data_IF_770530365802
#
_entry.id   IF_770530365802
#
_cell.length_a   1.000
_cell.length_b   1.000
_cell.length_c   1.000
_cell.angle_alpha   90.00
_cell.angle_beta   90.00
_cell.angle_gamma   90.00
#
_symmetry.space_group_name_H-M   'P 1'
#
loop_
_entity.id
_entity.type
_entity.pdbx_description
1 polymer ?
#
# COMPACT_ATOMS: atom_id res chain seq x y z
N UNK A 1 -13.38 7.50 10.35
CA UNK A 1 -13.02 8.09 10.16
C UNK A 1 -12.96 9.55 9.32
N UNK A 2 -12.77 10.61 10.05
CA UNK A 2 -13.04 11.74 10.26
C UNK A 2 -12.36 12.82 10.10
N UNK A 3 -11.18 12.53 9.56
CA UNK A 3 -9.39 13.23 9.78
C UNK A 3 -8.88 12.52 8.71
N UNK A 4 -8.10 13.51 7.88
CA UNK A 4 -6.77 13.04 7.51
C UNK A 4 -5.50 13.94 7.59
N UNK A 5 -4.03 13.06 7.14
CA UNK A 5 -3.09 13.78 7.15
C UNK A 5 -2.64 13.37 5.26
N UNK A 6 -2.20 14.82 4.73
CA UNK A 6 -1.57 14.53 3.76
C UNK A 6 -0.41 14.53 3.68
N UNK A 7 0.91 13.93 2.64
CA UNK A 7 1.89 13.45 2.75
C UNK A 7 2.26 13.17 1.72
N UNK A 8 2.81 14.88 0.80
CA UNK A 8 3.41 14.72 -0.37
C UNK A 8 4.95 14.61 -0.95
N UNK A 9 5.04 13.80 -1.69
CA UNK A 9 6.42 14.03 -1.88
C UNK A 9 7.54 14.81 -3.11
N UNK A 10 7.96 15.16 -2.31
CA UNK A 10 9.54 16.06 -2.65
C UNK A 10 9.60 15.69 -4.28
N UNK A 11 10.04 16.44 -5.66
CA UNK A 11 10.97 16.10 -6.35
C UNK A 11 12.34 16.36 -5.76
N UNK A 12 13.20 15.35 -6.17
CA UNK A 12 14.73 15.50 -5.54
C UNK A 12 15.46 14.96 -6.98
N UNK A 13 17.22 15.56 -7.36
CA UNK A 13 17.43 15.00 -8.44
C UNK A 13 17.84 13.74 -8.24
N UNK A 14 18.74 13.27 -6.74
CA UNK A 14 18.97 11.98 -6.40
C UNK A 14 17.89 11.04 -6.54
N UNK A 15 16.84 11.33 -6.04
CA UNK A 15 15.65 10.15 -5.91
C UNK A 15 14.68 10.38 -6.42
N UNK A 16 13.93 9.35 -7.54
CA UNK A 16 12.75 9.06 -7.93
C UNK A 16 11.83 9.13 -6.77
N UNK A 17 10.53 9.99 -7.44
CA UNK A 17 9.50 10.14 -6.85
C UNK A 17 8.92 8.17 -6.31
N UNK A 18 9.11 7.41 -6.89
CA UNK A 18 8.91 6.17 -6.90
C UNK A 18 9.08 5.58 -5.24
N UNK A 19 10.86 6.00 -5.40
CA UNK A 19 11.69 4.96 -4.44
C UNK A 19 11.38 6.22 -3.18
N UNK A 20 10.70 7.31 -2.97
CA UNK A 20 10.90 8.13 -1.88
C UNK A 20 9.32 7.66 -1.46
N UNK A 21 8.09 7.68 -2.32
CA UNK A 21 7.26 6.97 -1.91
C UNK A 21 6.73 5.48 -1.41
N UNK A 22 7.89 4.62 -2.09
CA UNK A 22 8.28 3.39 -1.29
C UNK A 22 9.08 3.36 0.06
N UNK A 23 10.03 4.33 0.01
CA UNK A 23 10.61 4.18 1.13
C UNK A 23 9.56 4.82 2.39
N UNK A 24 8.88 5.65 2.10
CA UNK A 24 8.21 6.52 3.02
C UNK A 24 6.41 5.21 3.46
N UNK A 25 6.40 4.96 2.62
CA UNK A 25 5.49 3.43 2.86
C UNK A 25 5.98 2.11 3.47
N UNK A 26 6.95 2.06 3.15
CA UNK A 26 7.77 1.01 3.93
C UNK A 26 8.09 1.75 5.53
N UNK A 27 8.20 3.07 5.93
CA UNK A 27 7.90 3.17 6.96
C UNK A 27 6.89 3.67 7.87
N UNK A 28 5.90 4.16 7.21
CA UNK A 28 4.22 3.68 7.34
C UNK A 28 4.05 2.30 8.10
N UNK A 29 4.50 1.35 7.06
CA UNK A 29 3.84 -0.07 7.12
C UNK A 29 4.73 -0.17 8.84
N UNK A 30 5.60 0.07 9.24
CA UNK A 30 6.40 -0.42 10.58
C UNK A 30 5.74 0.42 11.56
N UNK A 31 5.15 1.75 11.54
CA UNK A 31 4.39 2.43 12.40
C UNK A 31 3.04 1.72 12.31
N UNK A 32 2.69 1.27 11.72
CA UNK A 32 0.95 0.76 11.68
C UNK A 32 1.09 -0.40 11.92
N UNK A 33 2.35 -1.64 12.05
CA UNK A 33 2.97 -2.91 12.61
C UNK A 33 2.90 -2.82 14.22
N UNK A 34 3.33 -0.87 14.16
CA UNK A 34 3.91 -1.02 15.59
C UNK A 34 2.44 -0.84 16.39
N UNK A 35 1.74 0.06 15.86
CA UNK A 35 0.50 0.73 16.11
C UNK A 35 -0.81 -1.03 16.83
N UNK A 36 -0.93 -1.72 15.83
CA UNK A 36 -1.80 -2.91 15.59
C UNK A 36 -3.06 -2.83 15.32
N UNK A 37 -3.52 -1.11 15.54
CA UNK A 37 -5.09 -1.39 15.64
C UNK A 37 -5.49 -1.25 14.19
N UNK A 38 -5.28 -1.14 13.09
CA UNK A 38 -5.65 -1.30 11.68
C UNK A 38 -7.11 -0.48 11.52
N UNK A 39 -6.74 0.61 12.49
CA UNK A 39 -7.71 1.97 11.81
C UNK A 39 -7.60 3.37 11.33
N UNK A 40 -6.29 2.59 10.66
CA UNK A 40 -6.01 3.75 10.13
C UNK A 40 -5.51 3.12 7.95
N UNK A 41 -6.42 4.00 7.33
CA UNK A 41 -6.41 3.85 5.90
C UNK A 41 -5.46 4.51 5.47
N UNK A 42 -5.12 4.12 3.71
CA UNK A 42 -4.35 5.19 2.94
C UNK A 42 -4.88 5.07 1.93
N UNK A 43 -5.25 6.28 1.14
CA UNK A 43 -5.21 6.84 -0.30
C UNK A 43 -4.01 7.64 -1.22
N UNK A 44 -4.33 7.34 -1.75
CA UNK A 44 -3.15 7.67 -3.48
C UNK A 44 -4.24 8.65 -4.18
N UNK A 45 -4.37 9.87 -3.70
CA UNK A 45 -5.24 10.75 -4.68
C UNK A 45 -4.67 11.12 -6.15
N UNK A 46 -3.41 11.09 -6.31
CA UNK A 46 -2.81 11.48 -7.25
C UNK A 46 -2.27 10.38 -8.18
N UNK A 47 -2.96 9.17 -8.02
CA UNK A 47 -2.69 7.55 -8.32
C UNK A 47 -3.16 8.01 -10.10
N UNK A 48 -1.97 7.31 -11.23
CA UNK A 48 -2.43 7.22 -11.98
C UNK A 48 -1.64 5.37 -12.93
N UNK A 49 -1.26 5.54 -14.10
CA UNK A 49 0.18 4.65 -14.21
C UNK A 49 0.50 4.19 -13.12
N UNK A 50 1.61 5.16 -12.36
CA UNK A 50 2.13 5.19 -10.81
C UNK A 50 1.36 5.36 -9.77
N UNK A 51 1.48 5.06 -8.58
CA UNK A 51 0.80 5.39 -7.10
C UNK A 51 0.53 6.83 -7.29
N UNK A 52 2.16 8.10 -7.94
CA UNK A 52 1.89 9.80 -7.64
C UNK A 52 2.65 9.98 -6.67
N UNK A 53 2.72 10.99 -6.24
CA UNK A 53 3.33 12.04 -5.23
C UNK A 53 2.65 12.12 -3.69
N UNK A 54 1.64 11.71 -3.78
CA UNK A 54 0.51 11.99 -2.72
C UNK A 54 0.05 10.65 -2.10
N UNK A 55 0.65 10.81 -0.73
CA UNK A 55 0.05 9.62 0.34
C UNK A 55 -0.92 10.04 1.30
N UNK A 56 -2.47 10.31 1.09
CA UNK A 56 -3.27 10.48 1.85
C UNK A 56 -3.40 9.71 3.13
N UNK A 57 -3.28 9.95 4.45
CA UNK A 57 -3.72 8.76 5.39
C UNK A 57 -5.61 9.17 6.41
N UNK A 58 -6.17 8.11 6.19
CA UNK A 58 -7.46 8.34 7.02
C UNK A 58 -7.41 7.92 7.98
N UNK A 59 -8.04 8.52 9.25
CA UNK A 59 -8.44 7.66 10.49
C UNK A 59 -8.86 8.93 11.10
N UNK A 60 -9.67 8.27 12.35
CA UNK A 60 -9.92 9.15 13.83
C UNK A 60 -8.63 10.21 13.95
N UNK A 61 -9.04 11.61 14.48
CA UNK A 61 -7.90 12.60 15.17
C UNK A 61 -7.12 11.94 15.85
N UNK A 62 -7.85 11.41 16.47
CA UNK A 62 -6.81 10.37 17.70
C UNK A 62 -5.77 9.97 17.35
N UNK A 63 -6.22 8.73 16.33
CA UNK A 63 -5.29 7.85 15.97
C UNK A 63 -4.53 8.41 14.92
N UNK A 64 -4.29 9.40 14.32
CA UNK A 64 -3.90 9.81 13.57
C UNK A 64 -2.94 10.77 14.37
N UNK A 65 -3.08 11.42 15.59
CA UNK A 65 -2.61 11.93 16.72
C UNK A 65 -1.30 11.25 17.21
N UNK A 66 -1.57 9.96 17.64
CA UNK A 66 -0.94 9.04 18.21
C UNK A 66 0.21 7.88 16.97
N UNK A 67 -0.17 8.13 15.72
CA UNK A 67 0.46 7.99 15.09
C UNK A 67 1.59 9.05 14.43
N UNK A 68 1.12 10.18 14.56
CA UNK A 68 2.44 11.10 14.43
C UNK A 68 3.27 11.15 15.48
N UNK A 69 3.09 11.08 16.87
CA UNK A 69 3.33 11.10 17.91
C UNK A 69 4.81 10.12 17.92
N UNK A 70 4.64 9.10 17.11
CA UNK A 70 6.21 8.10 16.91
C UNK A 70 6.97 9.21 15.99
N UNK A 71 6.67 10.14 15.71
CA UNK A 71 7.80 10.58 14.57
C UNK A 71 8.39 9.84 13.35
N UNK A 72 7.47 8.74 13.00
CA UNK A 72 7.71 7.61 11.81
C UNK A 72 8.33 8.12 10.70
N UNK A 73 8.27 9.09 9.96
CA UNK A 73 8.55 10.19 9.44
C UNK A 73 10.39 9.84 9.48
N UNK A 74 10.78 10.32 10.16
CA UNK A 74 12.32 10.87 10.70
C UNK A 74 13.38 10.35 9.32
N UNK A 75 14.16 11.23 9.02
CA UNK A 75 14.96 11.12 7.97
C UNK A 75 13.89 11.09 6.64
N UNK A 76 13.15 11.27 6.59
CA UNK A 76 12.23 11.70 5.48
C UNK A 76 11.47 13.02 5.02
N UNK A 77 11.51 13.66 5.97
CA UNK A 77 11.05 14.83 6.18
C UNK A 77 11.80 16.11 5.14
N UNK A 78 12.72 16.20 4.69
CA UNK A 78 13.47 16.90 3.81
C UNK A 78 12.77 16.96 2.38
N UNK A 79 12.48 15.38 2.64
CA UNK A 79 11.52 14.79 1.04
C UNK A 79 10.05 14.63 0.67
N UNK A 80 9.46 15.66 2.14
CA UNK A 80 8.27 15.26 2.04
C UNK A 80 7.64 16.59 2.92
N UNK A 81 6.75 16.87 1.83
CA UNK A 81 5.82 17.94 2.73
C UNK A 81 4.64 17.53 3.27
N UNK A 82 4.47 17.75 4.94
CA UNK A 82 3.44 17.11 4.86
C UNK A 82 1.77 18.14 5.59
N UNK A 83 1.10 18.04 5.72
CA UNK A 83 -0.02 18.73 6.40
C UNK A 83 -0.09 18.77 7.54
N UNK A 84 -0.66 19.32 8.41
CA UNK A 84 -1.70 19.14 9.95
C UNK A 84 -2.43 18.24 9.18
N UNK A 85 -3.30 16.99 10.71
CA UNK A 85 -4.50 16.61 10.86
C UNK A 85 -5.56 17.91 10.52
N UNK A 86 -6.51 17.13 9.36
CA UNK A 86 -7.49 18.51 8.89
C UNK A 86 -8.83 17.23 9.12
N UNK A 87 -10.15 17.86 9.29
CA UNK A 87 -11.26 17.08 9.13
C UNK A 87 -11.86 16.92 8.05
N UNK A 88 -11.93 15.64 7.52
CA UNK A 88 -12.48 15.48 5.96
C UNK A 88 -13.73 16.41 5.82
N UNK A 89 -13.29 17.15 4.41
CA UNK A 89 -14.89 17.98 4.08
C UNK A 89 -16.04 16.90 3.95
N UNK A 90 -16.82 17.64 3.27
CA UNK A 90 -18.45 17.30 2.97
C UNK A 90 -17.81 16.18 1.75
N UNK A 91 -18.21 15.25 1.66
CA UNK A 91 -18.09 13.71 0.77
C UNK A 91 -18.73 13.19 0.24
N UNK A 92 -18.97 12.61 -0.69
CA UNK A 92 -20.15 11.89 -1.21
C UNK A 92 -19.63 10.79 -1.91
N UNK A 93 -18.16 10.32 -1.41
CA UNK A 93 -17.93 9.21 -2.34
C UNK A 93 -16.49 8.66 -1.74
N UNK A 94 -16.44 7.22 -1.47
CA UNK A 94 -16.29 6.40 -1.29
C UNK A 94 -15.28 4.98 -1.48
N UNK A 95 -13.96 5.02 -1.42
CA UNK A 95 -13.59 3.83 -2.13
C UNK A 95 -12.96 2.77 -1.19
N UNK A 96 -12.59 1.58 -1.70
CA UNK A 96 -11.94 0.39 -1.30
C UNK A 96 -10.24 0.68 -2.16
N UNK A 97 -9.05 0.71 -1.27
CA UNK A 97 -7.85 1.10 -1.66
C UNK A 97 -6.98 -0.61 -1.38
N UNK A 98 -6.45 -1.28 -2.18
CA UNK A 98 -6.41 -2.80 -1.93
C UNK A 98 -5.48 -3.13 -2.15
N UNK A 99 -4.51 -4.43 -1.60
CA UNK A 99 -3.28 -4.54 -2.11
C UNK A 99 -3.92 -6.02 -3.27
N UNK A 100 -3.03 -5.90 -4.20
CA UNK A 100 -3.61 -7.22 -5.46
C UNK A 100 -2.23 -7.98 -5.18
N UNK A 101 -2.45 -9.15 -5.19
CA UNK A 101 -0.94 -10.19 -5.51
C UNK A 101 -1.59 -10.74 -6.70
N UNK A 102 -0.60 -10.58 -7.74
CA UNK A 102 -0.33 -11.03 -8.97
C UNK A 102 0.09 -12.17 -9.27
N UNK A 103 -0.22 -13.02 -9.35
CA UNK A 103 0.70 -14.45 -9.90
C UNK A 103 1.29 -14.53 -11.24
N UNK A 104 2.31 -13.79 -11.24
CA UNK A 104 3.43 -12.97 -11.74
C UNK A 104 4.85 -13.70 -12.17
N UNK A 105 4.63 -15.05 -11.29
CA UNK A 105 6.26 -16.30 -11.36
C UNK A 105 5.74 -17.41 -11.65
N UNK A 106 5.43 -17.53 -12.47
CA UNK A 106 5.45 -19.21 -12.59
C UNK A 106 6.29 -20.15 -11.94
N UNK A 107 7.67 -19.37 -11.89
CA UNK A 107 8.56 -20.77 -11.04
C UNK A 107 8.88 -20.29 -9.69
N UNK A 108 8.45 -19.30 -9.17
CA UNK A 108 8.08 -19.08 -7.62
C UNK A 108 6.52 -20.24 -7.29
N UNK A 109 5.76 -19.99 -8.04
CA UNK A 109 4.63 -20.33 -7.17
C UNK A 109 4.85 -22.07 -7.51
N UNK A 110 5.56 -22.42 -8.63
CA UNK A 110 5.48 -23.81 -8.46
C UNK A 110 6.89 -24.44 -7.65
N UNK A 111 8.19 -23.42 -7.31
CA UNK A 111 8.60 -23.91 -6.24
C UNK A 111 8.33 -24.54 -4.77
N UNK A 112 7.20 -23.42 -4.77
CA UNK A 112 6.17 -23.22 -3.43
C UNK A 112 5.37 -24.77 -3.70
N UNK A 113 4.90 -24.70 -5.02
CA UNK A 113 4.10 -26.32 -5.05
C UNK A 113 4.86 -27.76 -4.29
N UNK A 114 5.68 -27.26 -4.78
CA UNK A 114 6.89 -28.76 -5.15
C UNK A 114 7.05 -28.81 -3.58
N UNK A 115 7.82 -27.53 -2.73
CA UNK A 115 7.80 -27.27 -1.19
C UNK A 115 6.88 -28.35 -0.96
N UNK A 116 5.58 -27.77 -0.69
CA UNK A 116 4.22 -28.22 -0.20
C UNK A 116 3.59 -29.80 -0.63
N UNK A 117 4.40 -30.30 -1.05
CA UNK A 117 4.36 -31.60 -1.85
C UNK A 117 2.83 -31.91 -2.95
N UNK A 118 2.72 -30.71 -3.53
CA UNK A 118 1.37 -30.73 -4.31
C UNK A 118 1.70 -31.47 -5.49
N UNK A 119 2.96 -31.10 -5.96
CA UNK A 119 2.97 -31.34 -7.54
C UNK A 119 5.07 -32.17 -7.37
N UNK A 120 4.83 -32.79 -8.37
CA UNK A 120 6.00 -33.03 -8.45
C UNK A 120 7.64 -32.04 -9.02
N UNK A 121 9.08 -31.92 -9.07
CA UNK A 121 9.72 -30.98 -9.46
C UNK A 121 9.37 -31.36 -11.54
N UNK A 122 9.24 -32.55 -12.08
CA UNK A 122 8.46 -32.69 -13.23
C UNK A 122 7.78 -31.79 -13.68
N UNK A 123 6.76 -32.32 -13.15
CA UNK A 123 5.30 -31.32 -13.12
C UNK A 123 5.65 -30.32 -13.11
N UNK A 124 6.21 -29.61 -12.27
CA UNK A 124 6.35 -27.83 -11.78
C UNK A 124 7.12 -27.67 -13.25
N UNK A 125 8.39 -27.81 -13.92
CA UNK A 125 8.51 -27.71 -14.73
C UNK A 125 8.41 -27.51 -16.22
N UNK A 126 6.76 -28.90 -16.25
CA UNK A 126 6.16 -28.95 -17.31
C UNK A 126 5.03 -27.45 -16.97
N UNK A 127 4.37 -27.72 -15.66
CA UNK A 127 3.60 -26.42 -15.66
C UNK A 127 4.14 -24.56 -15.77
N UNK A 128 5.72 -24.77 -15.60
CA UNK A 128 6.29 -23.54 -16.31
C UNK A 128 6.41 -23.47 -17.29
N UNK A 129 6.77 -24.23 -18.59
CA UNK A 129 6.39 -23.42 -19.26
C UNK A 129 4.61 -23.64 -20.18
N UNK A 130 4.22 -23.90 -19.78
CA UNK A 130 2.84 -23.35 -20.20
C UNK A 130 2.06 -22.72 -19.77
N UNK A 131 2.67 -22.57 -18.44
CA UNK A 131 1.99 -20.55 -17.50
C UNK A 131 1.86 -19.69 -18.04
N UNK A 132 1.25 -18.98 -18.29
CA UNK A 132 1.33 -17.69 -18.79
C UNK A 132 1.09 -16.91 -17.29
N UNK A 133 2.17 -16.04 -17.45
CA UNK A 133 2.60 -15.11 -15.90
C UNK A 133 1.20 -13.95 -16.44
N UNK A 134 0.68 -13.92 -15.38
CA UNK A 134 -0.80 -12.49 -14.99
C UNK A 134 0.25 -11.78 -15.23
N UNK A 135 0.25 -10.07 -15.92
CA UNK A 135 0.42 -9.22 -15.71
C UNK A 135 -0.94 -8.24 -15.63
N UNK A 136 -0.26 -7.02 -14.83
CA UNK A 136 -1.33 -6.10 -14.62
C UNK A 136 -0.88 -4.65 -14.75
N UNK A 137 -1.51 -3.72 -15.34
CA UNK A 137 -1.38 -2.32 -15.09
C UNK A 137 -1.56 -1.31 -14.08
N UNK A 138 -2.15 -2.18 -12.83
CA UNK A 138 -1.89 -1.58 -11.70
C UNK A 138 -0.76 -0.75 -11.27
N UNK A 139 -1.32 0.60 -10.47
CA UNK A 139 0.10 0.89 -9.86
C UNK A 139 0.48 0.04 -8.65
N UNK A 140 2.36 0.06 -8.82
CA UNK A 140 2.53 -0.62 -7.61
C UNK A 140 4.14 0.01 -7.05
N UNK A 141 4.77 -0.35 -6.04
CA UNK A 141 5.67 0.14 -4.91
C UNK A 141 6.68 -1.01 -4.83
N UNK A 142 7.79 -0.33 -4.93
CA UNK A 142 9.20 -1.75 -4.84
C UNK A 142 9.57 -1.21 -3.00
N UNK A 143 9.07 -2.43 -2.55
CA UNK A 143 9.65 -2.54 -1.24
C UNK A 143 10.19 -3.85 -0.76
N UNK A 144 11.07 -3.47 0.20
CA UNK A 144 12.14 -4.77 0.67
C UNK A 144 11.49 -5.29 1.59
N UNK A 145 11.13 -6.37 2.20
CA UNK A 145 10.94 -6.91 3.41
C UNK A 145 11.89 -6.92 4.66
N UNK A 146 11.56 -6.43 5.96
CA UNK A 146 12.85 -6.90 6.40
C UNK A 146 12.85 -8.38 7.05
N UNK A 147 11.80 -9.01 7.19
CA UNK A 147 12.29 -10.39 7.70
C UNK A 147 12.53 -11.19 7.12
N UNK A 148 12.57 -11.11 5.17
CA UNK A 148 12.92 -12.30 4.69
C UNK A 148 14.20 -11.32 3.60
N UNK A 149 14.42 -10.22 4.12
CA UNK A 149 15.53 -9.09 3.29
C UNK A 149 15.06 -9.05 1.81
N UNK A 150 13.89 -9.76 1.19
CA UNK A 150 13.14 -9.85 -0.18
C UNK A 150 12.91 -8.23 -0.87
N UNK A 151 12.98 -8.24 -1.94
CA UNK A 151 12.33 -7.12 -2.78
C UNK A 151 11.19 -7.55 -3.34
N UNK A 152 10.06 -7.26 -3.21
CA UNK A 152 8.39 -7.53 -4.26
C UNK A 152 7.71 -6.14 -3.97
N UNK A 153 7.27 -6.07 -5.21
CA UNK A 153 6.37 -4.73 -6.13
C UNK A 153 4.48 -5.26 -5.20
N UNK A 154 4.12 -4.29 -4.37
CA UNK A 154 3.45 -3.85 -4.03
C UNK A 154 2.39 -3.35 -4.59
N UNK A 155 1.42 -4.05 -5.51
CA UNK A 155 0.35 -3.69 -6.34
C UNK A 155 -0.74 -2.88 -5.35
N UNK A 156 -1.30 -1.66 -6.00
CA UNK A 156 -2.76 -1.34 -5.27
C UNK A 156 -3.53 -1.02 -6.21
N UNK A 157 -4.97 -1.37 -5.98
CA UNK A 157 -6.08 -1.19 -6.26
C UNK A 157 -6.82 -0.04 -5.94
N UNK A 158 -7.16 1.08 -6.61
CA UNK A 158 -8.49 2.23 -5.90
C UNK A 158 -9.88 1.04 -7.15
N UNK A 159 -10.51 0.73 -5.79
CA UNK A 159 -11.68 0.38 -6.46
C UNK A 159 -12.73 1.54 -6.58
N UNK A 160 -13.95 1.32 -7.26
CA UNK A 160 -14.77 1.48 -7.57
C UNK A 160 -15.19 2.66 -6.39
N UNK A 161 -15.82 3.85 -6.95
CA UNK A 161 -16.62 4.90 -6.23
C UNK A 161 -17.78 4.21 -5.91
N UNK A 162 -18.03 4.36 -4.31
CA UNK A 162 -19.09 3.96 -3.70
C UNK A 162 -19.95 5.53 -3.03
N UNK A 163 -21.15 5.31 -3.09
CA UNK A 163 -22.03 6.24 -2.43
C UNK A 163 -22.14 6.52 -0.64
N UNK A 164 -21.86 5.23 0.11
CA UNK A 164 -21.90 5.37 1.26
C UNK A 164 -20.36 4.27 1.88
N UNK A 165 -20.06 4.43 3.12
CA UNK A 165 -18.86 4.24 3.73
C UNK A 165 -18.79 3.09 4.13
N UNK A 166 -18.03 2.02 4.32
CA UNK A 166 -18.05 0.62 4.52
C UNK A 166 -16.69 0.19 5.34
N UNK A 167 -17.54 0.43 7.02
CA UNK A 167 -16.62 -0.25 8.16
C UNK A 167 -15.75 -1.30 8.07
N UNK A 168 -14.31 -1.12 8.37
CA UNK A 168 -13.33 -2.25 8.32
C UNK A 168 -12.57 -1.93 8.39
N UNK A 169 -11.51 -3.08 8.41
CA UNK A 169 -10.02 -2.73 9.24
C UNK A 169 -9.19 -2.81 7.52
N UNK A 170 -8.02 -2.28 8.58
CA UNK A 170 -6.57 -1.89 7.72
C UNK A 170 -5.89 -2.71 7.31
N UNK A 171 -5.43 -3.21 6.54
CA UNK A 171 -3.92 -4.09 6.81
C UNK A 171 -2.62 -3.23 7.72
N UNK A 172 -1.23 -3.91 8.15
CA UNK A 172 -0.59 -2.80 8.29
C UNK A 172 0.22 -1.75 7.35
N UNK A 173 -0.14 -2.26 5.93
CA UNK A 173 -0.33 -1.39 4.93
C UNK A 173 -1.41 0.37 4.92
N UNK A 174 -2.05 -0.30 5.80
CA UNK A 174 -3.39 0.68 5.58
C UNK A 174 -3.93 0.60 4.23
N UNK A 175 -4.00 -0.85 3.68
CA UNK A 175 -4.99 -1.13 2.83
C UNK A 175 -5.77 -2.21 3.13
N UNK A 176 -6.90 -1.94 2.52
CA UNK A 176 -8.38 -2.78 3.04
C UNK A 176 -9.40 -3.00 1.37
N UNK A 177 -9.32 -4.26 1.54
CA UNK A 177 -10.34 -4.63 0.29
C UNK A 177 -11.85 -4.55 0.57
N UNK A 178 -11.98 -4.42 2.45
CA UNK A 178 -13.61 -4.03 2.29
C UNK A 178 -13.65 -3.01 2.46
N UNK A 179 -12.44 -2.33 3.67
CA UNK A 179 -13.00 -1.01 4.38
C UNK A 179 -12.56 0.21 3.15
N UNK A 180 -13.74 0.73 3.35
CA UNK A 180 -13.56 2.26 2.51
C UNK A 180 -12.91 3.59 3.17
N UNK A 181 -12.44 4.16 2.64
CA UNK A 181 -11.67 5.46 2.56
C UNK A 181 -12.18 6.57 1.67
N UNK A 182 -12.89 7.93 2.50
CA UNK A 182 -12.91 8.87 1.91
C UNK A 182 -12.47 9.24 0.84
N UNK A 183 -13.06 10.01 -0.47
CA UNK A 183 -12.53 10.04 -1.47
C UNK A 183 -12.79 11.32 -2.10
N UNK A 184 -11.37 12.44 -1.96
CA UNK A 184 -11.78 13.85 -2.68
C UNK A 184 -10.46 14.26 -3.02
#
# INVERSE_FOLDING_TARGET
MDHYIEIRVLPDPEFSEEMLMAALMAKLHRALGQRGKGDIGVSFPAHGIKPGAVLRLHGEHLALSELESLAWRKGLSDYCLCTAIKAVPEVYHWRCVSRVQVKSSAPRLMRRSVKKGWITEEEAQQRIRTMEEARTDLPWLNLRSLSTGQSFRLFIRHGELLSAPVVGMFSTYGLSATATVPWF
#
